data_IF_826600805177
#
_entry.id   IF_826600805177
#
_cell.length_a   1.000
_cell.length_b   1.000
_cell.length_c   1.000
_cell.angle_alpha   90.00
_cell.angle_beta   90.00
_cell.angle_gamma   90.00
#
_symmetry.space_group_name_H-M   'P 1'
#
loop_
_entity.id
_entity.type
_entity.pdbx_description
1 polymer ?
#
# COMPACT_ATOMS: atom_id res chain seq x y z
N UNK A 1 -40.50 -18.20 -20.80
CA UNK A 1 -39.58 -18.58 -21.67
C UNK A 1 -38.20 -18.15 -21.88
N UNK A 2 -37.21 -18.51 -20.97
CA UNK A 2 -35.79 -18.24 -21.13
C UNK A 2 -35.18 -19.51 -21.55
N UNK A 3 -34.52 -19.00 -22.93
CA UNK A 3 -33.68 -20.35 -23.29
C UNK A 3 -32.19 -20.22 -23.13
N UNK A 4 -31.41 -21.05 -22.71
CA UNK A 4 -30.58 -21.43 -21.80
C UNK A 4 -29.69 -21.99 -22.94
N UNK A 5 -28.57 -21.45 -23.54
CA UNK A 5 -27.55 -21.81 -24.64
C UNK A 5 -26.31 -22.01 -24.24
N UNK A 6 -26.11 -22.98 -24.08
CA UNK A 6 -24.86 -24.15 -23.32
C UNK A 6 -23.74 -24.29 -24.68
N UNK A 7 -22.91 -23.78 -24.22
CA UNK A 7 -21.76 -23.85 -25.36
C UNK A 7 -21.05 -24.59 -25.24
N UNK A 8 -20.26 -25.57 -26.14
CA UNK A 8 -19.37 -26.70 -25.08
C UNK A 8 -17.88 -26.00 -26.11
N UNK A 9 -16.92 -25.83 -24.72
CA UNK A 9 -15.99 -25.96 -24.84
C UNK A 9 -15.08 -27.36 -25.41
N UNK A 10 -14.38 -27.22 -26.84
CA UNK A 10 -13.90 -27.95 -27.44
C UNK A 10 -12.38 -27.67 -26.88
N UNK A 11 -11.42 -29.09 -26.19
CA UNK A 11 -10.34 -28.99 -25.61
C UNK A 11 -9.73 -29.91 -26.76
N UNK A 12 -8.93 -28.43 -27.20
CA UNK A 12 -7.45 -29.37 -28.75
C UNK A 12 -6.36 -29.60 -27.63
N UNK A 13 -5.57 -30.66 -27.47
CA UNK A 13 -4.49 -31.39 -26.79
C UNK A 13 -3.65 -31.24 -28.15
N UNK A 14 -2.68 -30.33 -28.41
CA UNK A 14 -1.79 -30.26 -29.08
C UNK A 14 -0.32 -30.76 -28.23
N UNK A 15 -0.21 -32.11 -28.29
CA UNK A 15 1.32 -32.12 -27.34
C UNK A 15 2.37 -31.88 -28.59
N UNK A 16 3.55 -31.12 -28.02
CA UNK A 16 4.56 -31.24 -28.51
C UNK A 16 5.84 -31.58 -28.05
N UNK A 17 6.43 -32.90 -28.28
CA UNK A 17 7.45 -33.36 -27.80
C UNK A 17 9.14 -32.96 -28.32
N UNK A 18 9.28 -31.43 -27.85
CA UNK A 18 10.56 -31.06 -28.11
C UNK A 18 11.61 -32.10 -27.42
N UNK A 19 12.55 -32.36 -27.68
CA UNK A 19 14.01 -32.31 -27.60
C UNK A 19 14.72 -31.84 -26.86
N UNK A 20 15.03 -32.60 -25.29
CA UNK A 20 16.04 -32.19 -24.64
C UNK A 20 17.62 -32.11 -25.54
N UNK A 21 18.09 -30.80 -25.80
CA UNK A 21 19.40 -30.36 -25.74
C UNK A 21 20.00 -29.85 -24.32
N UNK A 22 21.24 -30.21 -23.92
CA UNK A 22 21.35 -29.93 -22.76
C UNK A 22 22.44 -28.94 -23.03
N UNK A 23 22.39 -27.66 -22.97
CA UNK A 23 23.26 -26.54 -23.02
C UNK A 23 24.25 -27.25 -21.44
N UNK A 24 25.26 -27.37 -22.39
CA UNK A 24 26.38 -27.61 -21.29
C UNK A 24 26.32 -25.83 -20.12
N UNK A 25 26.05 -26.27 -19.07
CA UNK A 25 26.24 -25.38 -17.73
C UNK A 25 27.77 -25.27 -17.65
N UNK A 26 27.66 -23.87 -18.49
CA UNK A 26 28.73 -23.23 -17.80
C UNK A 26 28.67 -22.13 -16.81
N UNK A 27 29.55 -22.96 -15.71
CA UNK A 27 29.65 -22.96 -14.39
C UNK A 27 30.12 -21.44 -14.35
N UNK A 28 28.94 -20.29 -14.53
CA UNK A 28 29.60 -19.26 -14.45
C UNK A 28 30.13 -18.53 -12.63
N UNK A 29 31.01 -18.44 -12.82
CA UNK A 29 31.98 -17.93 -11.53
C UNK A 29 31.31 -16.42 -11.12
N UNK A 30 30.66 -17.14 -10.17
CA UNK A 30 29.34 -16.33 -8.86
C UNK A 30 31.01 -15.51 -8.38
N UNK A 31 31.17 -14.37 -8.85
CA UNK A 31 32.16 -13.42 -8.15
C UNK A 31 31.86 -12.74 -6.72
N UNK A 32 32.84 -12.28 -5.87
CA UNK A 32 31.71 -11.80 -4.95
C UNK A 32 31.10 -10.66 -4.63
N UNK A 33 30.83 -9.91 -6.30
CA UNK A 33 30.16 -8.83 -6.65
C UNK A 33 28.82 -9.03 -7.08
N UNK A 34 28.53 -10.37 -7.30
CA UNK A 34 27.03 -10.93 -7.51
C UNK A 34 26.11 -11.01 -6.32
N UNK A 35 26.75 -11.17 -5.21
CA UNK A 35 25.68 -11.09 -3.97
C UNK A 35 25.24 -9.96 -3.30
N UNK A 36 26.35 -8.97 -3.98
CA UNK A 36 25.86 -7.60 -3.01
C UNK A 36 24.59 -7.34 -4.09
N UNK A 37 24.98 -7.35 -5.73
CA UNK A 37 24.20 -6.80 -6.21
C UNK A 37 22.25 -7.69 -6.39
N UNK A 38 22.40 -8.83 -6.04
CA UNK A 38 21.18 -9.20 -5.21
C UNK A 38 20.70 -8.89 -4.55
N UNK A 39 21.43 -8.86 -2.94
CA UNK A 39 21.29 -8.01 -1.71
C UNK A 39 20.37 -6.91 -1.91
N UNK A 40 20.74 -6.11 -2.64
CA UNK A 40 20.40 -4.62 -3.23
C UNK A 40 19.42 -4.47 -4.30
N UNK A 41 19.30 -5.51 -5.38
CA UNK A 41 18.01 -5.84 -5.60
C UNK A 41 16.51 -6.32 -4.92
N UNK A 42 17.24 -6.92 -4.16
CA UNK A 42 16.31 -7.79 -2.85
C UNK A 42 15.66 -6.59 -2.07
N UNK A 43 16.33 -5.59 -1.65
CA UNK A 43 16.31 -4.38 -0.47
C UNK A 43 15.00 -3.56 -1.75
N UNK A 44 15.21 -3.47 -2.51
CA UNK A 44 15.31 -2.52 -3.43
C UNK A 44 13.68 -2.99 -3.81
N UNK A 45 13.18 -4.26 -4.11
CA UNK A 45 12.23 -5.00 -4.19
C UNK A 45 11.34 -4.45 -3.27
N UNK A 46 11.75 -5.24 -1.99
CA UNK A 46 11.36 -5.27 -1.05
C UNK A 46 10.36 -3.84 -0.23
N UNK A 47 11.45 -2.43 -0.50
CA UNK A 47 11.13 -1.18 -0.43
C UNK A 47 9.76 -1.06 -1.65
N UNK A 48 9.85 -0.92 -2.55
CA UNK A 48 8.88 -1.24 -3.72
C UNK A 48 7.28 -1.72 -3.56
N UNK A 49 7.45 -2.93 -2.94
CA UNK A 49 6.28 -3.37 -2.19
C UNK A 49 5.56 -3.08 -1.23
N UNK A 50 6.89 -2.90 -0.52
CA UNK A 50 6.55 -1.86 1.38
C UNK A 50 5.22 -0.52 0.54
N UNK A 51 6.00 0.59 -0.21
CA UNK A 51 5.27 1.44 -0.57
C UNK A 51 4.01 1.06 -1.64
N UNK A 52 3.85 0.72 -1.77
CA UNK A 52 2.76 0.05 -3.21
C UNK A 52 1.81 -0.28 -1.90
N UNK A 53 1.66 -1.31 -1.02
CA UNK A 53 1.18 -1.85 -0.07
C UNK A 53 0.53 -0.87 0.74
N UNK A 54 1.54 0.64 0.89
CA UNK A 54 1.60 1.59 1.75
C UNK A 54 0.48 2.66 1.00
N UNK A 55 0.23 2.66 0.24
CA UNK A 55 -0.52 3.75 -0.73
C UNK A 55 -1.59 2.66 -0.66
N UNK A 56 -2.16 1.24 -0.86
CA UNK A 56 -3.07 0.78 -1.05
C UNK A 56 -4.26 0.84 -0.08
N UNK A 57 -3.16 0.59 1.39
CA UNK A 57 -4.06 0.95 2.26
C UNK A 57 -4.56 2.34 2.82
N UNK A 58 -3.85 3.29 2.28
CA UNK A 58 -3.98 4.72 2.48
C UNK A 58 -5.96 4.86 1.81
N UNK A 59 -5.77 4.08 0.42
CA UNK A 59 -6.82 4.13 -0.95
C UNK A 59 -7.72 3.82 0.14
N UNK A 60 -7.82 2.40 0.59
CA UNK A 60 -8.75 1.70 1.13
C UNK A 60 -9.73 2.47 2.29
N UNK A 61 -8.95 3.17 3.34
CA UNK A 61 -9.37 4.00 4.32
C UNK A 61 -10.01 5.25 3.58
N UNK A 62 -9.95 5.74 2.64
CA UNK A 62 -10.51 7.07 1.64
C UNK A 62 -11.54 6.30 1.28
N UNK A 63 -11.87 5.23 0.75
CA UNK A 63 -12.93 4.41 0.57
C UNK A 63 -13.88 4.28 1.65
N UNK A 64 -13.07 3.55 2.84
CA UNK A 64 -14.27 3.47 3.84
C UNK A 64 -14.90 4.94 4.12
N UNK A 65 -14.13 6.14 4.12
CA UNK A 65 -14.29 7.68 4.45
C UNK A 65 -15.73 7.95 3.59
N UNK A 66 -15.13 7.86 2.27
CA UNK A 66 -16.17 8.00 1.24
C UNK A 66 -17.75 7.39 1.72
N UNK A 67 -17.34 6.13 1.69
CA UNK A 67 -18.94 5.38 1.90
C UNK A 67 -19.67 5.75 3.47
N UNK A 68 -19.03 6.88 4.02
CA UNK A 68 -19.39 7.10 5.33
C UNK A 68 -19.34 6.05 6.35
N UNK A 69 -18.07 5.09 6.19
CA UNK A 69 -17.88 3.87 7.30
C UNK A 69 -16.67 4.58 8.43
N UNK A 70 -17.54 5.91 9.01
CA UNK A 70 -16.28 6.40 9.59
C UNK A 70 -15.15 5.69 10.84
N UNK A 71 -16.50 5.11 11.40
CA UNK A 71 -15.07 3.59 12.54
C UNK A 71 -13.95 3.21 11.67
N UNK A 72 -14.08 2.48 10.90
CA UNK A 72 -12.93 1.89 10.28
C UNK A 72 -11.93 2.42 9.34
N UNK A 73 -12.88 3.78 8.52
CA UNK A 73 -11.64 4.72 8.21
C UNK A 73 -10.70 5.17 9.07
N UNK A 74 -11.50 5.76 10.25
CA UNK A 74 -10.60 6.55 11.48
C UNK A 74 -9.63 5.50 11.85
N UNK A 75 -9.63 3.95 11.74
CA UNK A 75 -8.67 3.42 12.79
C UNK A 75 -8.03 3.13 12.01
N UNK A 76 -8.00 2.80 10.31
CA UNK A 76 -7.19 2.85 9.05
C UNK A 76 -6.06 4.39 9.25
N UNK A 77 -6.88 5.31 8.93
CA UNK A 77 -5.90 6.40 9.50
C UNK A 77 -5.13 6.64 10.47
N UNK A 78 -5.33 6.65 11.84
CA UNK A 78 -4.28 6.09 12.88
C UNK A 78 -3.53 5.62 12.74
N UNK A 79 -3.93 4.33 11.92
CA UNK A 79 -2.44 3.38 12.42
C UNK A 79 -1.58 3.95 10.75
N UNK A 80 -2.21 4.57 10.29
CA UNK A 80 -1.21 4.89 8.98
C UNK A 80 -0.53 6.54 9.64
N UNK A 81 -0.89 7.26 10.07
CA UNK A 81 -0.45 7.91 10.55
C UNK A 81 0.64 8.04 11.84
N UNK A 82 0.68 6.55 12.41
CA UNK A 82 1.41 5.99 12.95
C UNK A 82 2.92 5.70 12.58
N UNK A 83 3.00 5.31 11.32
CA UNK A 83 3.97 5.01 10.64
C UNK A 83 4.61 6.37 9.83
N UNK A 84 4.00 7.83 10.16
CA UNK A 84 4.34 8.81 9.89
C UNK A 84 4.07 9.55 8.44
N UNK A 85 2.58 8.94 7.96
CA UNK A 85 2.16 9.63 7.20
C UNK A 85 1.32 10.42 6.98
N UNK A 86 1.95 11.49 6.69
CA UNK A 86 1.43 13.23 7.02
C UNK A 86 -0.28 13.35 6.35
N UNK A 87 -0.89 12.33 5.53
CA UNK A 87 -1.93 13.00 5.16
C UNK A 87 -3.19 11.93 6.09
N UNK A 88 -2.91 10.93 6.49
CA UNK A 88 -3.78 10.06 7.20
C UNK A 88 -3.29 11.00 8.80
N UNK A 89 -2.16 11.34 9.20
CA UNK A 89 -2.04 12.03 10.30
C UNK A 89 -3.15 13.57 10.40
N UNK A 90 -3.36 14.40 9.10
CA UNK A 90 -4.15 15.34 8.69
C UNK A 90 -5.69 14.98 9.02
N UNK A 91 -6.19 13.95 8.16
CA UNK A 91 -7.45 13.55 8.34
C UNK A 91 -7.55 12.48 9.61
N UNK A 92 -7.27 11.82 10.16
CA UNK A 92 -7.39 11.36 11.51
C UNK A 92 -7.68 12.35 13.14
N UNK A 93 -6.21 13.37 12.23
CA UNK A 93 -6.70 14.64 13.60
C UNK A 93 -8.11 15.77 13.15
N UNK A 94 -8.39 15.41 12.17
CA UNK A 94 -9.74 16.45 11.41
C UNK A 94 -10.76 15.69 12.25
N UNK A 95 -10.64 14.52 12.34
CA UNK A 95 -12.00 13.33 12.32
C UNK A 95 -12.36 13.46 14.22
N UNK A 96 -10.99 13.53 14.66
CA UNK A 96 -10.64 13.70 16.34
C UNK A 96 -11.44 14.83 16.69
N UNK A 97 -11.10 16.02 15.48
CA UNK A 97 -11.29 17.47 16.87
C UNK A 97 -12.83 17.53 16.17
N UNK A 98 -13.63 17.01 15.00
CA UNK A 98 -14.81 17.84 14.22
C UNK A 98 -15.74 16.27 14.24
N UNK A 99 -15.16 15.34 15.28
CA UNK A 99 -16.54 14.15 15.29
C UNK A 99 -17.61 14.26 15.43
N UNK A 100 -18.17 14.79 16.73
CA UNK A 100 -19.40 14.78 17.35
C UNK A 100 -20.25 15.68 15.76
N UNK A 101 -19.72 17.11 15.62
CA UNK A 101 -20.34 17.80 14.84
C UNK A 101 -20.24 17.22 13.43
N UNK A 102 -19.11 17.03 12.40
CA UNK A 102 -19.33 16.61 10.91
C UNK A 102 -19.36 15.01 10.82
N UNK A 103 -19.34 14.11 11.96
CA UNK A 103 -19.28 12.42 11.74
C UNK A 103 -20.43 12.39 12.60
N UNK A 104 -21.33 12.81 13.51
CA UNK A 104 -22.34 12.34 14.34
C UNK A 104 -21.59 11.05 15.32
N UNK A 105 -20.45 11.22 15.68
CA UNK A 105 -19.90 10.03 16.64
C UNK A 105 -18.00 10.58 17.38
N UNK A 106 -18.00 10.42 18.49
CA UNK A 106 -16.86 10.80 19.13
C UNK A 106 -15.72 9.83 18.36
N UNK A 107 -14.25 10.32 18.36
CA UNK A 107 -13.20 9.23 17.95
C UNK A 107 -12.04 9.65 18.99
N UNK A 108 -11.15 8.61 19.53
CA UNK A 108 -10.59 9.21 20.87
C UNK A 108 -8.83 8.86 20.02
N UNK A 109 -8.16 9.81 20.49
CA UNK A 109 -6.65 9.70 20.57
C UNK A 109 -5.82 9.43 21.45
N UNK A 110 -4.77 8.84 21.88
CA UNK A 110 -4.10 9.28 23.15
C UNK A 110 -3.16 10.51 22.45
N UNK A 111 -3.03 11.38 24.22
CA UNK A 111 -2.09 12.33 24.37
C UNK A 111 -0.89 12.35 23.03
N UNK A 112 -0.46 11.15 23.32
CA UNK A 112 0.97 10.74 22.19
C UNK A 112 0.79 10.60 21.44
N UNK A 113 -0.06 10.23 20.58
CA UNK A 113 -1.07 9.96 18.92
C UNK A 113 -1.25 11.75 18.44
N UNK A 114 -2.22 12.56 19.62
CA UNK A 114 -1.73 13.28 19.33
C UNK A 114 -0.73 14.51 19.55
N UNK A 115 -0.07 14.38 19.85
CA UNK A 115 1.42 14.91 19.61
C UNK A 115 2.20 14.88 18.53
N UNK A 116 2.07 13.19 18.67
CA UNK A 116 3.21 12.76 17.17
C UNK A 116 2.34 13.16 15.82
N UNK A 117 0.83 13.30 15.46
CA UNK A 117 0.18 13.77 14.45
C UNK A 117 0.46 15.03 14.13
N UNK A 118 0.43 15.98 15.17
CA UNK A 118 0.61 17.51 15.23
C UNK A 118 1.72 17.68 14.26
N UNK A 119 3.39 16.66 15.17
CA UNK A 119 4.48 17.07 14.27
C UNK A 119 4.82 16.20 13.27
N UNK A 120 3.71 15.43 12.72
CA UNK A 120 3.96 14.85 11.13
C UNK A 120 3.68 15.31 10.05
N UNK A 121 2.07 16.43 10.72
CA UNK A 121 1.49 17.45 9.76
C UNK A 121 2.56 18.44 9.93
N UNK A 122 3.15 18.79 10.71
CA UNK A 122 3.70 20.25 10.60
C UNK A 122 5.40 20.38 9.71
N UNK A 123 6.09 18.91 10.00
CA UNK A 123 6.96 18.34 9.36
C UNK A 123 6.63 18.35 8.03
N UNK A 124 5.65 18.26 7.43
CA UNK A 124 4.92 17.73 6.11
C UNK A 124 4.74 19.16 5.50
N UNK A 125 4.28 19.79 6.04
CA UNK A 125 4.00 21.36 5.77
C UNK A 125 5.00 22.11 5.18
N UNK A 126 6.65 22.29 6.22
CA UNK A 126 7.76 22.99 5.71
C UNK A 126 8.75 22.08 4.96
N UNK A 127 8.01 21.07 4.60
CA UNK A 127 8.95 20.49 3.59
C UNK A 127 8.36 20.86 2.08
N UNK A 128 7.13 21.00 2.27
CA UNK A 128 6.23 21.68 1.10
C UNK A 128 6.49 22.85 0.49
N UNK A 129 6.33 23.96 1.46
CA UNK A 129 6.89 25.54 1.68
C UNK A 129 8.41 25.60 0.65
N UNK A 130 9.27 24.96 1.62
CA UNK A 130 10.60 24.89 1.15
C UNK A 130 10.96 24.23 0.32
N UNK A 131 10.17 23.81 -0.83
CA UNK A 131 10.24 22.80 -2.60
C UNK A 131 9.72 23.68 -3.15
N UNK A 132 8.72 24.81 -2.60
CA UNK A 132 7.72 25.71 -3.54
C UNK A 132 8.63 27.50 -3.95
N UNK A 133 10.00 27.38 -3.46
CA UNK A 133 10.65 28.16 -3.63
C UNK A 133 12.45 27.72 -5.00
#
# INVERSE_FOLDING_TARGET
MITLQRTPILAALVGTVALCRHPLVRAQSTGPHSVTAQIEAMVLARAGAADTATAQAFDTALQDYERCHWLPAFEQLVRRAERDHAQAARMAMQMYQHGPGLYGQTFALSPGQVERFTRVRWQAQVTHATSAR
#
